data_IF_625975860314
#
_entry.id   IF_625975860314
#
_cell.length_a   1.000
_cell.length_b   1.000
_cell.length_c   1.000
_cell.angle_alpha   90.00
_cell.angle_beta   90.00
_cell.angle_gamma   90.00
#
_symmetry.space_group_name_H-M   'P 1'
#
loop_
_entity.id
_entity.type
_entity.pdbx_description
1 polymer ?
#
# COMPACT_ATOMS: atom_id res chain seq x y z
N UNK A 1 18.79 -38.61 0.07
CA UNK A 1 17.33 -38.63 0.28
C UNK A 1 17.31 -36.94 -0.15
N UNK A 2 16.20 -36.53 -1.00
CA UNK A 2 15.93 -35.06 -1.22
C UNK A 2 15.11 -34.76 -0.30
N UNK A 3 15.06 -33.86 0.64
CA UNK A 3 14.07 -33.65 1.23
C UNK A 3 13.18 -32.16 0.11
N UNK A 4 12.11 -32.93 -0.47
CA UNK A 4 10.70 -31.46 -0.53
C UNK A 4 10.59 -30.91 0.12
N UNK A 5 11.43 -29.50 0.00
CA UNK A 5 10.41 -28.08 0.72
C UNK A 5 9.70 -27.95 -0.59
N UNK A 6 8.52 -28.64 0.79
CA UNK A 6 7.11 -28.22 -0.29
C UNK A 6 7.05 -26.62 -0.49
N UNK A 7 6.78 -26.01 -1.63
CA UNK A 7 6.37 -24.56 -1.68
C UNK A 7 5.31 -24.14 -0.95
N UNK A 8 4.76 -23.66 -0.24
CA UNK A 8 3.74 -23.04 0.13
C UNK A 8 2.66 -22.21 -1.25
N UNK A 9 1.93 -22.87 -1.80
CA UNK A 9 1.25 -22.19 -3.05
C UNK A 9 0.59 -20.85 -2.03
N UNK A 10 1.56 -20.16 -2.21
CA UNK A 10 1.22 -18.30 -1.66
C UNK A 10 -0.54 -18.36 -2.34
N UNK A 11 -1.50 -18.48 -1.27
CA UNK A 11 -3.11 -18.49 -1.48
C UNK A 11 -2.98 -17.26 -2.51
N UNK A 12 -3.59 -17.79 -3.94
CA UNK A 12 -4.43 -16.73 -4.72
C UNK A 12 -5.76 -15.93 -4.07
N UNK A 13 -5.48 -15.40 -3.26
CA UNK A 13 -6.28 -14.24 -2.37
C UNK A 13 -6.71 -13.64 -3.87
N UNK A 14 -8.44 -14.24 -3.79
CA UNK A 14 -8.87 -13.24 -5.01
C UNK A 14 -8.79 -12.13 -5.66
N UNK A 15 -8.31 -11.84 -6.36
CA UNK A 15 -7.42 -10.54 -6.94
C UNK A 15 -9.17 -9.87 -7.04
N UNK A 16 -9.21 -8.16 -6.36
CA UNK A 16 -9.92 -7.53 -6.29
C UNK A 16 -10.51 -6.90 -7.46
N UNK A 17 -12.00 -6.99 -7.82
CA UNK A 17 -12.59 -6.38 -8.54
C UNK A 17 -12.40 -5.03 -8.53
N UNK A 18 -11.39 -4.29 -9.13
CA UNK A 18 -11.52 -2.62 -9.10
C UNK A 18 -11.45 -2.40 -10.39
N UNK A 19 -12.15 -2.88 -11.58
CA UNK A 19 -12.70 -2.44 -12.68
C UNK A 19 -13.62 -1.07 -12.46
N UNK A 20 -14.38 -0.88 -11.47
CA UNK A 20 -15.51 0.12 -10.92
C UNK A 20 -14.70 1.12 -9.98
N UNK A 21 -13.25 1.02 -9.89
CA UNK A 21 -12.86 2.12 -9.01
C UNK A 21 -12.22 3.40 -9.51
N UNK A 22 -12.95 4.63 -8.61
CA UNK A 22 -13.20 5.99 -9.46
C UNK A 22 -11.61 6.04 -10.14
N UNK A 23 -10.41 5.66 -9.27
CA UNK A 23 -9.28 6.11 -9.89
C UNK A 23 -8.82 5.54 -11.23
N UNK A 24 -9.17 4.55 -11.93
CA UNK A 24 -9.30 3.36 -12.52
C UNK A 24 -10.06 3.86 -13.35
N UNK A 25 -11.58 3.94 -13.36
CA UNK A 25 -12.43 4.62 -14.16
C UNK A 25 -11.60 6.11 -15.26
N UNK A 26 -10.88 7.42 -14.46
CA UNK A 26 -10.79 8.48 -14.50
C UNK A 26 -9.61 7.79 -15.40
N UNK A 27 -8.35 6.93 -14.74
CA UNK A 27 -7.59 6.77 -16.36
C UNK A 27 -7.40 6.17 -17.21
N UNK A 28 -9.18 5.79 -17.52
CA UNK A 28 -9.64 5.16 -19.36
C UNK A 28 -10.32 6.18 -19.27
N UNK A 29 -10.40 7.45 -19.03
CA UNK A 29 -11.15 8.80 -19.97
C UNK A 29 -12.92 8.81 -19.22
N UNK A 30 -12.87 7.39 -18.29
CA UNK A 30 -14.60 7.47 -17.68
C UNK A 30 -14.76 8.85 -16.61
N UNK A 31 -15.61 9.22 -16.84
CA UNK A 31 -16.25 10.35 -15.99
C UNK A 31 -16.59 9.25 -14.55
N UNK A 32 -15.89 9.35 -13.27
CA UNK A 32 -15.99 8.59 -12.39
C UNK A 32 -17.46 9.24 -11.45
N UNK A 33 -18.43 8.76 -10.52
CA UNK A 33 -18.94 9.35 -9.41
C UNK A 33 -18.65 10.23 -8.47
N UNK A 34 -17.12 9.95 -8.04
CA UNK A 34 -16.47 10.63 -7.29
C UNK A 34 -15.27 11.42 -8.07
N UNK A 35 -14.55 12.24 -7.92
CA UNK A 35 -13.09 12.32 -8.22
C UNK A 35 -12.44 12.09 -7.66
N UNK A 36 -11.24 11.16 -7.50
CA UNK A 36 -10.30 10.24 -7.29
C UNK A 36 -9.13 11.52 -6.69
N UNK A 37 -8.48 11.88 -5.59
CA UNK A 37 -7.68 12.42 -5.24
C UNK A 37 -6.67 12.02 -4.55
N UNK A 38 -5.20 11.98 -4.76
CA UNK A 38 -4.34 11.13 -4.35
C UNK A 38 -2.88 12.47 -4.39
N UNK A 39 -2.17 12.32 -3.37
CA UNK A 39 -0.81 13.38 -3.65
C UNK A 39 0.33 12.70 -3.39
N UNK A 40 1.49 13.11 -4.21
CA UNK A 40 3.27 12.54 -4.11
C UNK A 40 3.23 12.95 -2.96
N UNK A 41 4.20 11.87 -2.03
CA UNK A 41 4.33 11.43 -0.97
C UNK A 41 3.48 12.29 0.49
N UNK A 42 2.33 11.51 0.17
CA UNK A 42 1.30 11.45 1.28
C UNK A 42 1.53 10.42 2.31
N UNK A 43 2.38 9.56 2.24
CA UNK A 43 2.60 8.43 3.22
C UNK A 43 4.51 9.12 3.69
N UNK A 44 4.07 10.22 4.51
CA UNK A 44 5.69 11.20 4.58
C UNK A 44 5.32 11.93 6.13
N UNK A 45 6.65 12.99 6.06
CA UNK A 45 6.46 13.56 7.42
C UNK A 45 5.68 14.70 7.40
N UNK A 46 4.39 14.59 6.86
CA UNK A 46 3.30 15.24 7.52
C UNK A 46 1.86 14.62 8.32
N UNK A 47 2.60 13.19 8.45
CA UNK A 47 1.39 12.03 8.96
C UNK A 47 2.62 12.03 10.60
N UNK A 48 2.03 12.70 11.66
CA UNK A 48 2.12 12.06 13.05
C UNK A 48 2.72 10.59 13.29
N UNK A 49 1.64 9.49 12.74
CA UNK A 49 2.23 7.92 12.67
C UNK A 49 3.95 7.81 12.02
N UNK A 50 3.70 8.45 11.00
CA UNK A 50 4.81 8.33 10.65
C UNK A 50 5.91 8.40 10.64
N UNK A 51 6.26 10.26 11.39
CA UNK A 51 6.80 10.46 12.33
C UNK A 51 7.77 9.54 13.76
N UNK A 52 6.50 9.00 14.51
CA UNK A 52 6.40 8.23 15.40
C UNK A 52 7.09 6.96 15.23
N UNK A 53 6.67 5.92 14.10
CA UNK A 53 7.43 5.31 13.53
C UNK A 53 8.68 5.34 12.84
N UNK A 54 9.26 6.29 12.44
CA UNK A 54 10.71 6.86 11.50
C UNK A 54 11.28 7.15 13.03
N UNK A 55 10.75 8.10 13.63
CA UNK A 55 11.50 7.99 15.33
C UNK A 55 12.50 6.63 15.94
N UNK A 56 11.86 5.47 15.56
CA UNK A 56 12.57 3.89 15.74
C UNK A 56 13.02 3.01 15.09
N UNK A 57 13.05 4.16 13.67
CA UNK A 57 13.72 2.77 12.38
C UNK A 57 14.61 4.22 11.55
N UNK A 58 15.88 3.68 11.01
CA UNK A 58 16.36 3.88 9.90
C UNK A 58 16.16 4.32 8.80
N UNK A 59 16.15 4.70 7.91
CA UNK A 59 15.40 5.24 6.45
C UNK A 59 15.17 3.48 5.82
N UNK A 60 16.40 3.11 5.72
CA UNK A 60 16.61 1.69 5.11
C UNK A 60 16.51 0.60 5.37
N UNK A 61 15.74 0.63 6.66
CA UNK A 61 15.37 -0.53 7.34
C UNK A 61 13.73 -0.17 7.20
N UNK A 62 13.19 0.54 7.17
CA UNK A 62 11.54 0.79 7.10
C UNK A 62 11.83 0.54 5.54
N UNK A 63 12.23 0.90 4.42
CA UNK A 63 11.94 0.52 2.84
C UNK A 63 12.13 -0.73 2.76
N UNK A 64 13.15 -1.86 3.72
CA UNK A 64 13.67 -2.68 3.09
C UNK A 64 12.92 -3.79 3.96
N UNK A 65 12.01 -3.23 5.30
CA UNK A 65 11.00 -4.74 6.00
C UNK A 65 10.15 -4.00 5.71
N UNK A 66 9.14 -5.41 4.54
CA UNK A 66 8.09 -5.31 3.88
C UNK A 66 6.69 -4.47 4.64
N UNK A 67 6.85 -5.52 6.48
CA UNK A 67 5.35 -5.47 7.25
C UNK A 67 5.37 -3.42 7.32
N UNK A 68 6.83 -2.79 7.79
CA UNK A 68 6.62 -1.40 7.78
C UNK A 68 6.58 -1.10 6.15
N UNK A 69 6.61 -1.36 5.08
CA UNK A 69 6.61 -0.30 4.21
C UNK A 69 5.31 -0.28 3.75
N UNK A 70 4.48 -1.60 4.13
CA UNK A 70 3.36 -1.71 4.30
C UNK A 70 2.48 -0.86 5.13
N UNK A 71 2.69 -1.03 6.38
CA UNK A 71 2.07 -0.03 7.17
C UNK A 71 2.30 1.51 6.89
N UNK A 72 3.43 1.88 6.57
CA UNK A 72 3.29 2.63 5.91
C UNK A 72 2.67 3.90 4.87
N UNK A 73 2.72 2.45 3.59
CA UNK A 73 1.58 2.94 2.37
C UNK A 73 0.37 2.91 3.18
N UNK A 74 -0.21 2.20 3.83
CA UNK A 74 -1.48 2.06 4.37
C UNK A 74 -2.15 3.56 5.30
N UNK A 75 -0.97 3.76 6.13
CA UNK A 75 -1.13 5.47 6.95
C UNK A 75 -2.09 6.52 6.43
N UNK A 76 -1.47 6.91 4.96
CA UNK A 76 -2.96 8.04 4.50
C UNK A 76 -3.78 7.67 3.88
N UNK A 77 -4.11 6.69 3.29
CA UNK A 77 -5.12 5.45 2.61
C UNK A 77 -6.54 5.37 4.09
N UNK A 78 -5.74 4.68 5.66
CA UNK A 78 -6.63 4.63 6.62
C UNK A 78 -6.77 6.03 7.00
N UNK A 79 -6.12 7.38 6.92
CA UNK A 79 -6.07 8.52 7.57
C UNK A 79 -6.96 8.98 6.43
N UNK A 80 -7.86 9.22 5.27
CA UNK A 80 -8.04 10.32 4.59
C UNK A 80 -9.02 9.49 3.50
N UNK A 81 -8.93 8.42 3.15
CA UNK A 81 -9.76 7.61 2.73
C UNK A 81 -9.32 6.76 1.25
#
# INVERSE_FOLDING_TARGET
MANLLATSPASTAARRDLAASPFLQATRGERPERLPVWFMRQAGRSLPEYRRLRAQTPMLQACLTPELACEITLQPVRRHG
#
